data_IF_294229589464
#
_entry.id   IF_294229589464
#
_cell.length_a   1.000
_cell.length_b   1.000
_cell.length_c   1.000
_cell.angle_alpha   90.00
_cell.angle_beta   90.00
_cell.angle_gamma   90.00
#
_symmetry.space_group_name_H-M   'P 1'
#
loop_
_entity.id
_entity.type
_entity.pdbx_description
1 polymer ?
#
# COMPACT_ATOMS: atom_id res chain seq x y z
N UNK A 1 -25.37 43.17 -4.22
CA UNK A 1 -24.92 42.71 -5.81
C UNK A 1 -24.96 41.21 -6.18
N UNK A 2 -26.23 40.39 -6.27
CA UNK A 2 -26.01 39.09 -6.76
C UNK A 2 -25.21 38.76 -7.61
N UNK A 3 -24.32 37.85 -7.05
CA UNK A 3 -23.45 36.80 -7.65
C UNK A 3 -24.16 36.26 -9.05
N UNK A 4 -23.97 37.18 -10.45
CA UNK A 4 -24.24 36.31 -11.23
C UNK A 4 -23.31 35.50 -12.08
N UNK A 5 -23.60 34.43 -11.07
CA UNK A 5 -22.58 33.22 -11.21
C UNK A 5 -22.85 32.23 -12.89
N UNK A 6 -22.05 32.68 -13.63
CA UNK A 6 -21.58 31.62 -14.76
C UNK A 6 -21.54 30.34 -14.26
N UNK A 7 -22.24 28.92 -14.62
CA UNK A 7 -21.94 28.26 -14.04
C UNK A 7 -20.97 26.98 -15.22
N UNK A 8 -19.88 26.51 -14.89
CA UNK A 8 -18.63 26.02 -15.84
C UNK A 8 -19.71 24.58 -16.34
N UNK A 9 -19.85 24.47 -17.59
CA UNK A 9 -20.51 23.51 -18.40
C UNK A 9 -19.49 22.66 -18.74
N UNK A 10 -18.73 23.07 -19.09
CA UNK A 10 -17.41 22.04 -19.68
C UNK A 10 -16.12 23.04 -19.90
N UNK A 11 -14.85 22.69 -19.19
CA UNK A 11 -13.70 22.98 -19.53
C UNK A 11 -12.49 22.01 -20.02
N UNK A 12 -11.80 22.27 -20.80
CA UNK A 12 -10.72 21.10 -21.83
C UNK A 12 -9.39 21.97 -22.21
N UNK A 13 -8.78 21.06 -22.45
CA UNK A 13 -7.30 21.66 -23.13
C UNK A 13 -7.81 21.09 -24.67
N UNK A 14 -7.01 22.13 -26.03
CA UNK A 14 -7.41 21.66 -27.02
C UNK A 14 -6.93 22.10 -27.85
N UNK A 15 -6.23 21.50 -28.99
CA UNK A 15 -5.50 22.34 -30.17
C UNK A 15 -6.17 22.96 -31.07
N UNK A 16 -5.62 24.06 -31.12
CA UNK A 16 -5.96 24.96 -32.34
C UNK A 16 -5.01 25.33 -33.47
N UNK A 17 -5.52 25.15 -34.45
CA UNK A 17 -5.33 26.05 -35.74
C UNK A 17 -5.22 27.73 -35.82
N UNK A 18 -4.84 28.59 -35.37
CA UNK A 18 -5.04 30.11 -35.59
C UNK A 18 -4.30 30.29 -37.18
N UNK A 19 -5.45 30.76 -38.03
CA UNK A 19 -5.32 31.48 -39.29
C UNK A 19 -5.00 32.79 -39.27
N UNK A 20 -3.74 33.66 -39.53
CA UNK A 20 -3.84 35.22 -40.04
C UNK A 20 -3.73 34.71 -41.77
N UNK A 21 -4.30 34.99 -42.50
CA UNK A 21 -4.00 35.15 -44.48
C UNK A 21 -3.07 33.69 -44.43
N UNK A 22 -1.95 33.93 -44.63
CA UNK A 22 -1.32 32.77 -45.21
C UNK A 22 -0.25 32.19 -44.27
N UNK A 23 -0.44 32.60 -42.90
CA UNK A 23 0.23 32.70 -41.69
C UNK A 23 -0.70 31.17 -40.79
N UNK A 24 -0.13 30.28 -40.41
CA UNK A 24 -0.76 29.09 -39.79
C UNK A 24 0.26 29.02 -37.91
N UNK A 25 -0.18 29.11 -37.16
CA UNK A 25 0.36 28.78 -36.02
C UNK A 25 -0.96 27.93 -35.30
N UNK A 26 0.02 26.75 -34.44
CA UNK A 26 -0.91 25.87 -33.84
C UNK A 26 -0.36 26.25 -32.44
N UNK A 27 -1.49 25.73 -31.43
CA UNK A 27 -1.21 25.93 -30.01
C UNK A 27 -2.22 25.16 -29.50
N UNK A 28 -1.99 24.86 -28.19
CA UNK A 28 -2.97 24.63 -27.43
C UNK A 28 -3.31 25.61 -26.17
N UNK A 29 -4.83 25.25 -26.41
CA UNK A 29 -5.65 26.27 -25.64
C UNK A 29 -6.74 25.72 -24.35
N UNK A 30 -7.19 26.50 -23.61
CA UNK A 30 -8.22 25.68 -22.82
C UNK A 30 -9.21 26.96 -23.47
N UNK A 31 -10.58 25.85 -23.87
CA UNK A 31 -11.86 25.74 -23.62
C UNK A 31 -12.86 25.67 -22.43
N UNK A 32 -13.36 26.98 -22.06
CA UNK A 32 -14.37 26.89 -21.58
C UNK A 32 -15.84 27.37 -21.73
N UNK A 33 -16.61 26.10 -21.70
CA UNK A 33 -17.94 26.58 -21.76
C UNK A 33 -18.61 26.54 -20.77
N UNK A 34 -19.49 28.10 -20.44
CA UNK A 34 -20.25 28.65 -19.34
C UNK A 34 -21.95 28.55 -19.95
N UNK A 35 -22.62 28.44 -19.17
CA UNK A 35 -24.03 29.11 -19.20
C UNK A 35 -24.27 29.73 -18.14
N UNK A 36 -24.79 31.00 -18.03
CA UNK A 36 -25.63 32.09 -17.33
C UNK A 36 -26.92 31.62 -17.37
N UNK A 37 -27.67 31.12 -16.34
CA UNK A 37 -29.12 30.81 -16.67
C UNK A 37 -29.73 32.06 -15.92
N UNK A 38 -29.53 33.28 -15.41
CA UNK A 38 -30.23 34.86 -15.60
C UNK A 38 -30.34 35.04 -16.26
N UNK A 39 -30.11 35.30 -17.67
CA UNK A 39 -29.77 35.74 -18.31
C UNK A 39 -30.26 34.69 -20.07
N UNK A 40 -29.78 33.72 -19.57
CA UNK A 40 -29.91 32.45 -21.05
C UNK A 40 -29.15 32.63 -21.67
N UNK A 41 -27.65 33.05 -21.20
CA UNK A 41 -26.83 33.14 -22.45
C UNK A 41 -25.62 32.02 -21.96
N UNK A 42 -25.08 31.85 -23.30
CA UNK A 42 -23.96 30.56 -23.23
C UNK A 42 -22.81 31.59 -23.38
N UNK A 43 -21.65 31.46 -22.98
CA UNK A 43 -20.40 31.63 -23.15
C UNK A 43 -19.19 30.57 -23.59
N UNK A 44 -18.57 31.07 -24.64
CA UNK A 44 -16.82 30.29 -24.46
C UNK A 44 -16.14 31.08 -24.34
N UNK A 45 -15.24 30.76 -23.61
CA UNK A 45 -13.90 31.24 -23.22
C UNK A 45 -12.72 30.54 -24.38
N UNK A 46 -11.51 31.26 -24.99
CA UNK A 46 -10.55 30.35 -25.67
C UNK A 46 -9.70 31.15 -24.71
N UNK A 47 -8.90 30.70 -23.53
CA UNK A 47 -7.84 31.21 -23.09
C UNK A 47 -6.54 30.36 -23.32
N UNK A 48 -5.00 30.63 -23.05
CA UNK A 48 -4.06 30.12 -22.71
C UNK A 48 -3.27 30.55 -21.76
N UNK A 49 -2.97 29.09 -21.25
CA UNK A 49 -2.29 29.35 -19.76
C UNK A 49 -0.61 29.53 -19.27
N UNK A 50 0.16 29.46 -20.80
CA UNK A 50 1.04 30.27 -21.03
C UNK A 50 1.30 31.65 -21.45
N UNK A 51 -0.16 31.86 -22.18
CA UNK A 51 -0.22 33.64 -22.52
C UNK A 51 -0.64 34.20 -22.11
N UNK A 52 -1.41 34.96 -20.63
CA UNK A 52 -2.01 35.44 -20.18
C UNK A 52 -3.16 36.45 -21.08
N UNK A 53 -2.37 36.98 -22.14
CA UNK A 53 -2.93 37.94 -22.99
C UNK A 53 -3.99 37.12 -24.14
N UNK A 54 -3.37 35.61 -24.25
CA UNK A 54 -4.50 35.25 -25.34
C UNK A 54 -5.70 34.96 -24.49
N UNK A 55 -6.99 35.72 -24.86
CA UNK A 55 -7.73 35.48 -24.40
C UNK A 55 -9.20 35.90 -25.37
N UNK A 56 -9.89 35.08 -25.98
CA UNK A 56 -10.92 34.88 -27.14
C UNK A 56 -12.71 35.24 -26.19
N UNK A 57 -13.75 35.95 -26.29
CA UNK A 57 -14.43 35.24 -25.86
C UNK A 57 -15.93 35.68 -26.48
N UNK A 58 -16.46 34.39 -26.79
CA UNK A 58 -18.06 34.16 -27.37
C UNK A 58 -18.90 34.54 -26.57
N UNK A 59 -19.82 35.32 -26.62
CA UNK A 59 -20.88 35.02 -25.71
C UNK A 59 -22.48 35.12 -26.98
N UNK A 60 -23.42 34.32 -26.32
CA UNK A 60 -24.44 33.78 -27.42
C UNK A 60 -25.22 34.06 -26.35
N UNK A 61 -26.20 35.31 -26.53
CA UNK A 61 -27.90 35.10 -26.26
C UNK A 61 -28.91 34.26 -27.13
N UNK A 62 -29.73 34.04 -26.58
CA UNK A 62 -31.07 33.20 -27.35
C UNK A 62 -31.12 33.90 -28.73
N UNK A 63 -31.20 35.38 -28.65
CA UNK A 63 -31.51 36.11 -29.65
C UNK A 63 -30.55 35.74 -30.73
N UNK A 64 -29.57 35.58 -30.05
CA UNK A 64 -28.58 35.65 -31.32
C UNK A 64 -28.40 34.06 -31.99
N UNK A 65 -28.54 33.59 -30.79
CA UNK A 65 -28.66 32.17 -31.33
C UNK A 65 -29.36 31.80 -32.26
N UNK A 66 -31.09 32.63 -32.30
CA UNK A 66 -31.77 32.05 -33.48
C UNK A 66 -31.35 32.63 -35.00
N UNK A 67 -30.08 33.71 -34.83
CA UNK A 67 -30.14 33.98 -35.99
C UNK A 67 -28.59 32.98 -36.39
N UNK A 68 -28.07 32.43 -35.44
CA UNK A 68 -26.66 31.60 -35.70
C UNK A 68 -27.42 30.19 -36.90
N UNK A 69 -28.77 29.84 -36.00
CA UNK A 69 -29.53 28.53 -36.54
C UNK A 69 -29.63 28.86 -37.63
N UNK A 70 -30.24 29.96 -37.85
CA UNK A 70 -30.96 30.25 -39.13
C UNK A 70 -30.02 30.21 -40.35
N UNK A 71 -28.72 30.70 -40.26
CA UNK A 71 -27.21 31.05 -40.86
C UNK A 71 -26.47 30.29 -41.17
N UNK A 72 -26.87 29.09 -40.07
CA UNK A 72 -25.95 27.71 -40.13
C UNK A 72 -26.34 26.21 -40.15
N UNK A 73 -27.83 26.71 -40.88
CA UNK A 73 -29.49 25.85 -40.71
C UNK A 73 -28.83 24.50 -39.31
N UNK A 74 -28.86 25.06 -38.33
CA UNK A 74 -28.85 24.03 -36.69
C UNK A 74 -30.00 23.79 -36.83
N UNK A 75 -30.14 22.23 -36.19
CA UNK A 75 -31.34 21.83 -36.17
C UNK A 75 -32.16 21.67 -34.85
N UNK A 76 -30.62 22.09 -33.95
CA UNK A 76 -30.89 21.74 -32.33
C UNK A 76 -31.94 23.58 -31.73
N UNK A 77 -32.42 23.24 -30.62
CA UNK A 77 -32.47 24.59 -29.97
C UNK A 77 -31.57 24.81 -28.89
N UNK A 78 -31.55 26.04 -28.49
CA UNK A 78 -30.54 26.74 -27.84
C UNK A 78 -30.21 25.97 -26.49
N UNK A 79 -31.14 25.58 -26.15
CA UNK A 79 -31.12 24.51 -24.11
C UNK A 79 -30.30 23.51 -24.52
N UNK A 80 -30.10 23.09 -25.56
CA UNK A 80 -29.29 22.07 -26.48
C UNK A 80 -27.87 21.99 -27.02
N UNK A 81 -28.11 23.34 -27.22
CA UNK A 81 -26.83 23.97 -28.06
C UNK A 81 -25.65 23.60 -27.44
N UNK A 82 -25.63 24.32 -25.77
CA UNK A 82 -24.34 23.62 -25.24
C UNK A 82 -23.89 22.55 -25.04
N UNK A 83 -24.64 21.14 -24.89
CA UNK A 83 -24.24 20.09 -24.94
C UNK A 83 -23.69 19.47 -26.64
N UNK A 84 -24.57 20.21 -27.62
CA UNK A 84 -23.88 19.72 -28.81
C UNK A 84 -22.56 20.25 -29.07
N UNK A 85 -22.13 21.65 -29.02
CA UNK A 85 -21.02 22.81 -28.76
C UNK A 85 -19.78 21.78 -27.77
N UNK A 86 -20.23 21.27 -26.53
CA UNK A 86 -19.51 20.10 -25.38
C UNK A 86 -18.76 18.84 -26.57
N UNK A 87 -19.87 18.24 -27.39
CA UNK A 87 -20.04 16.94 -28.43
C UNK A 87 -18.68 17.35 -29.65
N UNK A 88 -19.33 18.29 -29.82
CA UNK A 88 -17.97 18.66 -31.28
C UNK A 88 -16.78 18.90 -30.51
N UNK A 89 -16.30 19.56 -29.56
CA UNK A 89 -15.35 19.91 -28.73
C UNK A 89 -14.93 18.30 -28.57
N UNK A 90 -15.13 17.43 -27.54
CA UNK A 90 -15.14 16.20 -27.42
C UNK A 90 -14.61 15.11 -28.64
N UNK A 91 -15.18 15.42 -29.87
CA UNK A 91 -14.47 14.66 -30.87
C UNK A 91 -13.48 15.66 -32.05
N UNK A 92 -13.14 16.73 -31.29
CA UNK A 92 -11.77 17.35 -31.45
C UNK A 92 -10.68 17.04 -30.80
N UNK A 93 -11.07 16.41 -29.34
CA UNK A 93 -10.05 16.12 -28.35
C UNK A 93 -9.66 14.33 -29.15
N UNK A 94 -10.27 14.16 -29.64
CA UNK A 94 -10.23 12.20 -30.21
C UNK A 94 -9.63 12.25 -31.44
N UNK A 95 -9.03 13.86 -31.99
CA UNK A 95 -8.65 13.94 -33.39
C UNK A 95 -9.16 13.65 -34.37
N UNK A 96 -10.71 13.59 -34.38
CA UNK A 96 -11.62 13.46 -35.45
C UNK A 96 -12.04 14.46 -36.36
N UNK A 97 -12.21 15.96 -35.43
CA UNK A 97 -12.41 17.23 -36.04
C UNK A 97 -11.34 17.61 -35.33
N UNK A 98 -11.25 19.29 -35.88
CA UNK A 98 -9.81 20.25 -35.89
C UNK A 98 -10.36 21.28 -35.14
N UNK A 99 -9.94 22.08 -34.77
CA UNK A 99 -10.51 23.47 -34.18
C UNK A 99 -9.81 24.41 -34.88
N UNK A 100 -10.13 25.45 -35.68
CA UNK A 100 -9.28 26.34 -36.43
C UNK A 100 -9.90 28.34 -35.77
N UNK A 101 -8.96 28.77 -35.49
CA UNK A 101 -9.43 30.11 -35.62
C UNK A 101 -8.86 30.93 -36.34
N UNK A 102 -9.89 31.30 -37.60
CA UNK A 102 -9.14 32.20 -38.24
C UNK A 102 -9.46 33.75 -38.15
N UNK A 103 -8.72 34.54 -38.60
CA UNK A 103 -8.64 35.95 -38.77
C UNK A 103 -9.68 36.20 -40.42
N UNK A 104 -10.62 37.52 -39.75
CA UNK A 104 -11.47 37.66 -41.50
C UNK A 104 -11.30 39.03 -41.50
N UNK A 105 -11.32 39.69 -40.52
CA UNK A 105 -10.87 41.27 -40.44
C UNK A 105 -10.05 41.65 -39.25
N UNK A 106 -8.83 42.67 -39.36
CA UNK A 106 -7.87 42.59 -38.36
C UNK A 106 -8.63 42.33 -36.97
N UNK A 107 -9.53 43.07 -36.63
CA UNK A 107 -10.21 42.40 -34.95
C UNK A 107 -10.96 41.06 -34.96
N UNK A 108 -11.50 40.72 -36.43
CA UNK A 108 -12.75 39.61 -36.68
C UNK A 108 -11.71 38.44 -36.67
N UNK A 109 -12.54 37.02 -35.80
CA UNK A 109 -11.90 35.85 -36.29
C UNK A 109 -13.29 35.25 -35.96
N UNK A 110 -13.17 33.86 -37.37
CA UNK A 110 -14.51 32.54 -36.70
C UNK A 110 -13.68 31.78 -36.33
N UNK A 111 -14.05 31.03 -35.32
CA UNK A 111 -13.85 29.66 -34.40
C UNK A 111 -14.92 28.84 -34.99
N UNK A 112 -13.91 28.28 -35.27
CA UNK A 112 -14.35 26.86 -36.63
C UNK A 112 -14.41 25.44 -35.71
N UNK A 113 -15.15 24.74 -35.63
CA UNK A 113 -15.22 23.27 -35.78
C UNK A 113 -15.22 22.57 -36.88
N UNK A 114 -14.07 21.49 -37.55
CA UNK A 114 -13.95 21.14 -38.85
C UNK A 114 -13.52 20.06 -38.78
N UNK A 115 -14.17 19.00 -39.96
CA UNK A 115 -13.62 18.07 -40.41
C UNK A 115 -13.68 17.90 -41.37
N UNK A 116 -12.20 17.14 -41.54
CA UNK A 116 -11.66 16.88 -43.45
C UNK A 116 -11.98 15.68 -43.56
N UNK A 117 -13.00 15.30 -44.43
CA UNK A 117 -13.56 13.97 -45.51
C UNK A 117 -12.60 13.99 -46.59
N UNK A 118 -12.09 12.58 -47.10
CA UNK A 118 -11.48 12.36 -48.54
C UNK A 118 -11.73 13.11 -49.88
N UNK A 119 -13.18 13.72 -50.06
CA UNK A 119 -13.07 14.83 -51.03
C UNK A 119 -12.62 16.49 -50.65
N UNK A 120 -13.47 16.76 -49.34
CA UNK A 120 -13.27 18.00 -49.17
C UNK A 120 -13.40 18.44 -47.80
N UNK A 121 -12.95 19.75 -47.26
CA UNK A 121 -13.32 20.25 -45.73
C UNK A 121 -14.76 20.59 -45.69
N UNK A 122 -15.19 20.00 -44.46
CA UNK A 122 -16.55 20.88 -44.03
C UNK A 122 -16.64 21.40 -43.07
N UNK A 123 -17.43 22.17 -42.78
CA UNK A 123 -17.53 23.42 -41.03
C UNK A 123 -18.78 22.41 -40.21
N UNK A 124 -18.39 22.60 -39.04
CA UNK A 124 -19.45 21.63 -38.41
C UNK A 124 -20.30 22.85 -37.73
N UNK A 125 -19.30 23.70 -37.23
CA UNK A 125 -19.96 25.36 -36.49
C UNK A 125 -18.92 26.25 -36.90
N UNK A 126 -19.13 27.58 -37.27
CA UNK A 126 -18.28 28.76 -37.07
C UNK A 126 -19.26 29.73 -35.97
N UNK A 127 -18.16 30.43 -35.14
CA UNK A 127 -18.58 30.94 -34.03
C UNK A 127 -17.50 32.46 -34.58
N UNK A 128 -18.21 33.65 -34.62
CA UNK A 128 -17.78 35.01 -34.59
C UNK A 128 -17.01 35.08 -33.24
N UNK A 129 -15.86 36.19 -32.92
CA UNK A 129 -15.45 36.08 -31.87
C UNK A 129 -14.50 37.15 -32.35
N UNK A 130 -13.35 37.91 -31.62
CA UNK A 130 -12.34 39.00 -31.48
C UNK A 130 -11.48 38.32 -30.07
N UNK A 131 -10.24 38.79 -30.44
CA UNK A 131 -9.23 39.30 -28.87
C UNK A 131 -10.65 40.34 -28.07
N UNK A 132 -10.28 39.47 -26.50
CA UNK A 132 -10.92 40.09 -25.50
C UNK A 132 -9.78 41.66 -25.45
N UNK A 133 -11.18 42.60 -24.80
CA UNK A 133 -10.43 43.59 -24.62
C UNK A 133 -9.74 44.04 -23.05
N UNK A 134 -9.23 44.98 -22.84
CA UNK A 134 -8.72 45.16 -21.83
C UNK A 134 -9.18 44.90 -20.68
N UNK A 135 -10.35 45.41 -19.88
CA UNK A 135 -11.58 45.40 -19.68
C UNK A 135 -11.84 44.06 -19.11
N UNK A 136 -12.29 43.74 -20.31
CA UNK A 136 -12.08 41.66 -19.94
C UNK A 136 -10.78 41.18 -19.79
N UNK A 137 -10.13 41.35 -20.16
CA UNK A 137 -8.76 41.03 -19.70
C UNK A 137 -8.22 40.80 -18.32
N UNK A 138 -8.26 42.10 -17.95
CA UNK A 138 -7.73 42.31 -16.75
C UNK A 138 -9.01 41.89 -16.07
N UNK A 139 -10.27 41.60 -16.33
CA UNK A 139 -11.37 40.92 -14.94
C UNK A 139 -11.16 39.25 -14.70
N UNK A 140 -10.88 38.84 -16.42
CA UNK A 140 -10.22 37.21 -16.81
C UNK A 140 -9.10 36.83 -15.28
N UNK A 141 -8.47 37.78 -15.71
CA UNK A 141 -6.86 37.99 -15.27
C UNK A 141 -6.94 37.94 -13.35
N UNK A 142 -7.95 38.84 -13.13
CA UNK A 142 -8.17 39.09 -11.51
C UNK A 142 -9.36 37.67 -10.79
N UNK A 143 -10.44 37.25 -12.02
CA UNK A 143 -10.64 36.07 -11.58
C UNK A 143 -10.08 34.96 -11.11
N UNK A 144 -9.05 34.75 -12.21
CA UNK A 144 -8.40 33.41 -11.99
C UNK A 144 -7.18 33.49 -11.33
N UNK A 145 -6.58 34.59 -10.62
CA UNK A 145 -6.04 34.87 -9.73
C UNK A 145 -6.68 34.71 -8.24
N UNK A 146 -7.88 35.05 -8.20
CA UNK A 146 -8.68 34.51 -6.93
C UNK A 146 -9.09 32.88 -6.67
N UNK A 147 -9.38 32.48 -8.14
CA UNK A 147 -9.33 31.36 -8.21
C UNK A 147 -8.25 30.36 -7.71
N UNK A 148 -7.14 30.79 -8.53
CA UNK A 148 -5.66 30.06 -7.72
C UNK A 148 -5.14 30.69 -6.21
N UNK A 149 -5.73 31.71 -5.82
CA UNK A 149 -5.11 31.70 -4.50
C UNK A 149 -6.43 31.18 -3.39
N UNK A 150 -7.67 30.75 -4.19
CA UNK A 150 -8.64 29.81 -3.27
C UNK A 150 -7.88 28.13 -3.45
N UNK A 151 -7.67 28.03 -4.39
CA UNK A 151 -7.06 26.64 -5.05
C UNK A 151 -5.96 26.68 -4.11
N UNK A 152 -4.43 26.86 -4.04
CA UNK A 152 -3.91 26.95 -3.59
C UNK A 152 -4.00 27.17 -1.48
N UNK A 153 -4.99 27.76 -1.36
CA UNK A 153 -5.18 27.88 0.13
C UNK A 153 -5.65 26.27 0.81
N UNK A 154 -6.66 25.82 -0.04
CA UNK A 154 -7.01 24.70 0.03
C UNK A 154 -6.47 23.15 -0.27
N UNK A 155 -5.08 23.10 -1.28
CA UNK A 155 -3.96 22.47 -1.11
C UNK A 155 -3.27 22.74 -0.40
N UNK A 156 -2.84 23.73 0.59
CA UNK A 156 -1.96 23.74 1.40
C UNK A 156 -2.66 23.56 2.50
N UNK A 157 -3.81 23.76 2.92
CA UNK A 157 -4.28 23.48 3.88
C UNK A 157 -4.42 21.80 4.24
N UNK A 158 -4.82 21.17 2.90
CA UNK A 158 -4.99 19.81 2.82
C UNK A 158 -3.28 19.12 2.95
N UNK A 159 -2.64 19.61 2.38
CA UNK A 159 -0.94 19.27 2.68
C UNK A 159 -0.66 19.19 3.85
N UNK A 160 -0.64 20.36 4.41
CA UNK A 160 -0.45 20.20 6.58
C UNK A 160 -1.72 19.28 6.96
N UNK A 161 -2.86 19.25 6.82
CA UNK A 161 -3.58 18.06 7.67
C UNK A 161 -2.71 16.74 7.03
N UNK A 162 -2.78 16.42 5.85
CA UNK A 162 -2.20 14.96 5.96
C UNK A 162 -0.44 14.83 6.21
N UNK A 163 0.14 16.06 6.41
CA UNK A 163 1.81 16.35 6.89
C UNK A 163 1.31 15.79 8.51
N UNK A 164 0.46 16.51 9.29
CA UNK A 164 -0.05 16.01 10.73
C UNK A 164 -0.28 14.67 10.46
N UNK A 165 -1.13 14.44 10.06
CA UNK A 165 -1.29 12.73 10.31
C UNK A 165 -0.80 11.63 9.61
N UNK A 166 0.39 12.00 8.63
CA UNK A 166 1.63 11.18 8.88
C UNK A 166 2.73 11.27 9.84
N UNK A 167 2.77 12.50 10.41
CA UNK A 167 3.62 12.66 12.00
C UNK A 167 2.95 11.65 12.83
N UNK A 168 2.00 11.97 13.25
CA UNK A 168 1.28 11.00 14.17
C UNK A 168 1.45 9.78 13.92
N UNK A 169 1.41 8.88 12.70
CA UNK A 169 1.03 7.45 11.67
C UNK A 169 2.78 7.56 12.41
N UNK A 170 3.57 8.03 12.37
CA UNK A 170 5.03 7.65 12.50
C UNK A 170 5.37 7.46 14.00
N UNK A 171 5.18 8.69 14.85
CA UNK A 171 5.58 8.52 16.12
C UNK A 171 4.54 6.95 16.65
N UNK A 172 3.45 6.87 16.57
CA UNK A 172 2.86 6.05 16.65
C UNK A 172 3.21 4.35 16.51
N UNK A 173 3.86 4.37 15.46
CA UNK A 173 4.82 2.87 14.47
C UNK A 173 6.26 3.13 15.13
N UNK A 174 6.30 4.18 15.53
CA UNK A 174 8.11 4.39 16.31
C UNK A 174 7.86 3.90 17.46
N UNK A 175 7.25 4.12 18.48
CA UNK A 175 6.40 4.08 19.76
C UNK A 175 6.02 2.36 19.94
N UNK A 176 5.54 1.74 19.12
CA UNK A 176 4.85 0.24 19.30
C UNK A 176 6.59 -0.10 18.62
N UNK A 177 7.19 0.35 17.75
CA UNK A 177 8.57 -0.75 17.33
C UNK A 177 9.62 -0.64 18.59
N UNK A 178 9.41 0.45 19.64
CA UNK A 178 10.24 0.68 20.32
C UNK A 178 9.81 -0.39 21.68
N UNK A 179 8.27 -1.02 21.80
CA UNK A 179 7.43 -1.87 23.00
C UNK A 179 8.46 -3.12 22.54
N UNK A 180 8.16 -3.68 21.35
CA UNK A 180 8.45 -4.59 20.55
C UNK A 180 9.53 -5.11 20.68
N UNK A 181 10.42 -4.17 19.99
CA UNK A 181 12.11 -4.33 20.72
C UNK A 181 12.25 -4.40 22.05
N UNK A 182 11.85 -3.67 23.17
CA UNK A 182 11.86 -3.54 24.26
C UNK A 182 11.50 -5.46 25.04
N UNK A 183 10.38 -5.74 24.41
CA UNK A 183 9.76 -6.99 24.62
C UNK A 183 10.42 -8.17 24.03
N UNK A 184 11.18 -7.79 23.05
CA UNK A 184 12.01 -9.30 22.72
C UNK A 184 12.94 -9.33 23.26
N UNK A 185 13.73 -8.34 23.56
CA UNK A 185 14.95 -8.11 24.67
C UNK A 185 14.88 -9.05 25.60
N UNK A 186 13.47 -8.66 26.45
CA UNK A 186 12.93 -9.51 27.49
C UNK A 186 12.63 -11.04 27.68
N UNK A 187 12.30 -11.41 26.39
CA UNK A 187 11.77 -12.51 26.20
C UNK A 187 13.43 -13.16 25.76
N UNK A 188 14.51 -12.62 25.08
CA UNK A 188 15.53 -13.49 24.77
C UNK A 188 16.71 -13.47 26.26
N UNK A 189 16.76 -12.71 27.36
CA UNK A 189 17.02 -12.51 28.87
C UNK A 189 16.00 -13.95 29.37
N UNK A 190 14.74 -13.90 29.40
CA UNK A 190 14.28 -14.60 29.77
C UNK A 190 14.11 -16.72 29.45
N UNK A 191 14.34 -16.43 28.42
CA UNK A 191 15.05 -17.53 27.54
C UNK A 191 16.16 -18.19 27.71
N UNK A 192 16.93 -17.28 27.88
CA UNK A 192 18.85 -17.83 28.24
C UNK A 192 18.44 -17.96 29.87
N UNK A 193 17.91 -17.33 30.71
CA UNK A 193 17.71 -17.75 32.11
C UNK A 193 16.83 -19.41 32.15
N UNK A 194 16.06 -19.09 31.24
CA UNK A 194 15.80 -20.87 31.85
C UNK A 194 16.54 -21.92 31.09
N UNK A 195 17.23 -21.52 30.40
CA UNK A 195 18.08 -22.16 29.48
C UNK A 195 19.05 -22.74 30.38
N UNK A 196 19.67 -21.71 31.20
CA UNK A 196 20.82 -21.72 32.32
C UNK A 196 20.35 -22.88 33.51
N UNK A 197 19.12 -22.88 33.65
CA UNK A 197 18.26 -23.13 34.77
C UNK A 197 18.16 -24.44 34.75
N UNK A 198 17.39 -24.52 33.40
CA UNK A 198 17.33 -26.20 32.71
C UNK A 198 18.60 -26.95 32.45
N UNK A 199 19.72 -26.25 32.33
CA UNK A 199 21.06 -27.21 31.82
C UNK A 199 21.37 -27.22 33.81
N UNK A 200 21.50 -26.37 34.09
CA UNK A 200 21.26 -26.92 35.99
C UNK A 200 20.86 -27.83 36.56
N UNK A 201 19.94 -27.71 36.61
CA UNK A 201 18.77 -28.82 37.03
C UNK A 201 19.34 -30.14 36.54
N UNK A 202 18.95 -30.30 34.92
CA UNK A 202 19.50 -31.34 34.14
C UNK A 202 21.29 -31.95 34.71
N UNK A 203 22.18 -31.14 35.10
CA UNK A 203 23.57 -31.75 35.71
C UNK A 203 23.24 -31.98 37.13
N UNK A 204 22.41 -31.46 38.36
CA UNK A 204 22.10 -32.06 39.30
C UNK A 204 21.24 -33.00 39.11
N UNK A 205 20.31 -33.95 39.00
CA UNK A 205 19.61 -34.52 38.17
C UNK A 205 20.90 -36.28 37.77
N UNK A 206 21.71 -35.66 37.23
CA UNK A 206 22.61 -36.50 36.58
C UNK A 206 23.89 -37.05 37.56
N UNK A 207 24.11 -35.69 38.57
CA UNK A 207 24.87 -36.15 39.70
C UNK A 207 24.38 -37.39 40.01
N UNK A 208 23.00 -36.60 41.10
CA UNK A 208 22.13 -37.48 42.09
C UNK A 208 22.10 -38.98 41.36
N UNK A 209 21.78 -39.34 40.08
CA UNK A 209 21.92 -40.51 39.65
C UNK A 209 23.09 -41.53 39.53
N UNK A 210 24.14 -40.69 39.44
CA UNK A 210 25.14 -41.52 39.57
C UNK A 210 25.69 -41.71 40.97
N UNK A 211 25.22 -40.42 41.84
CA UNK A 211 25.58 -40.91 43.63
C UNK A 211 24.48 -42.02 43.71
N UNK A 212 23.55 -42.37 43.52
CA UNK A 212 22.11 -43.28 43.54
C UNK A 212 22.94 -44.44 43.18
N UNK A 213 23.21 -44.91 41.94
CA UNK A 213 24.02 -46.11 40.72
C UNK A 213 25.25 -46.33 41.92
N UNK A 214 26.24 -45.08 42.19
CA UNK A 214 27.44 -45.79 43.32
C UNK A 214 27.05 -46.71 44.71
N UNK A 215 25.96 -46.18 44.85
CA UNK A 215 25.52 -46.61 46.44
C UNK A 215 24.60 -47.63 46.19
N UNK A 216 23.87 -47.67 44.89
CA UNK A 216 23.47 -49.17 45.14
C UNK A 216 24.86 -50.30 44.88
N UNK A 217 25.74 -49.82 43.75
CA UNK A 217 26.90 -50.79 43.52
C UNK A 217 27.62 -51.36 44.57
N UNK A 218 27.96 -50.50 46.01
CA UNK A 218 28.29 -50.45 47.33
C UNK A 218 27.49 -51.31 47.91
N UNK A 219 25.92 -51.15 48.12
CA UNK A 219 25.19 -52.29 48.92
C UNK A 219 24.99 -53.47 48.11
N UNK A 220 24.85 -53.60 46.83
CA UNK A 220 25.22 -55.00 46.35
C UNK A 220 26.41 -56.06 46.34
N UNK A 221 27.28 -55.09 46.21
CA UNK A 221 28.68 -55.91 46.75
C UNK A 221 28.78 -56.15 47.81
N UNK A 222 28.20 -55.37 49.28
CA UNK A 222 28.47 -55.65 50.37
C UNK A 222 27.35 -56.98 50.24
N UNK A 223 26.03 -57.15 50.32
CA UNK A 223 25.36 -57.91 50.15
C UNK A 223 25.48 -59.09 49.13
N UNK A 224 26.41 -59.76 48.66
CA UNK A 224 26.98 -60.71 47.63
C UNK A 224 28.10 -61.26 48.41
N UNK A 225 29.04 -59.88 49.01
CA UNK A 225 30.38 -60.73 50.23
C UNK A 225 29.27 -61.11 51.61
N UNK A 226 28.53 -60.99 51.84
CA UNK A 226 27.92 -61.50 52.94
C UNK A 226 27.20 -62.72 52.60
N UNK A 227 26.31 -62.87 51.23
CA UNK A 227 26.31 -64.21 51.11
C UNK A 227 27.15 -65.62 50.85
N UNK A 228 28.48 -64.57 50.17
CA UNK A 228 29.70 -65.73 49.87
C UNK A 228 30.46 -66.32 51.53
N UNK A 229 30.09 -65.60 52.24
CA UNK A 229 31.16 -65.57 53.54
C UNK A 229 29.74 -66.77 54.03
N UNK A 230 28.84 -66.29 54.32
CA UNK A 230 27.48 -67.51 54.81
C UNK A 230 28.09 -68.34 54.41
N UNK A 231 28.03 -68.76 52.73
CA UNK A 231 28.10 -69.79 51.78
C UNK A 231 29.19 -70.87 52.33
N UNK A 232 30.47 -69.58 52.31
CA UNK A 232 31.80 -70.10 53.01
C UNK A 232 31.91 -70.96 54.31
N UNK A 233 30.95 -70.07 55.71
CA UNK A 233 30.39 -70.55 56.66
C UNK A 233 30.32 -71.72 56.90
N UNK A 234 29.15 -71.95 56.08
CA UNK A 234 28.22 -72.77 56.09
C UNK A 234 29.79 -74.62 55.09
N UNK A 235 30.37 -74.68 54.29
CA UNK A 235 30.95 -75.69 53.90
C UNK A 235 31.54 -75.50 54.75
N UNK A 236 32.53 -74.61 55.78
CA UNK A 236 32.97 -75.25 56.54
C UNK A 236 32.88 -75.91 57.80
N UNK A 237 31.51 -75.75 57.73
CA UNK A 237 30.78 -76.24 58.95
C UNK A 237 30.25 -77.92 58.35
N UNK A 238 30.19 -78.40 57.03
CA UNK A 238 30.18 -79.34 56.44
C UNK A 238 31.30 -79.84 56.06
N UNK A 239 32.87 -79.34 56.02
CA UNK A 239 33.60 -79.63 55.78
C UNK A 239 34.22 -80.50 56.97
N UNK A 240 34.11 -80.33 57.97
CA UNK A 240 34.11 -80.18 60.14
C UNK A 240 33.43 -81.99 59.78
N UNK A 241 32.19 -81.42 59.09
CA UNK A 241 31.11 -82.81 59.48
C UNK A 241 31.65 -84.21 58.94
N UNK A 242 32.09 -83.80 57.84
CA UNK A 242 32.75 -84.95 57.10
C UNK A 242 33.94 -85.29 57.51
N UNK A 243 34.89 -84.36 58.06
CA UNK A 243 36.00 -85.07 59.02
C UNK A 243 35.58 -86.05 60.21
N UNK A 244 34.58 -85.56 61.20
CA UNK A 244 34.34 -86.23 62.13
C UNK A 244 33.68 -87.65 61.54
N UNK A 245 32.91 -87.53 60.32
CA UNK A 245 32.26 -88.55 59.96
C UNK A 245 33.77 -89.72 59.79
N UNK A 246 34.52 -89.24 58.85
CA UNK A 246 35.85 -90.00 58.62
C UNK A 246 36.85 -90.13 59.84
N UNK A 247 36.51 -89.95 60.66
CA UNK A 247 37.46 -90.49 61.98
C UNK A 247 36.63 -91.11 62.79
N UNK A 248 35.00 -91.15 62.70
CA UNK A 248 34.28 -92.54 63.16
C UNK A 248 34.43 -93.32 62.12
N UNK A 249 34.44 -93.57 60.95
CA UNK A 249 34.93 -94.34 60.05
C UNK A 249 36.36 -95.05 60.19
N UNK A 250 37.17 -94.13 60.55
CA UNK A 250 38.69 -94.98 60.75
C UNK A 250 38.47 -95.30 61.94
N UNK A 251 38.00 -95.13 62.78
CA UNK A 251 37.87 -95.44 64.51
C UNK A 251 37.05 -97.04 64.32
N UNK A 252 35.93 -97.00 63.33
CA UNK A 252 35.22 -98.46 63.03
C UNK A 252 36.11 -98.95 62.60
N UNK A 253 37.14 -98.89 61.39
CA UNK A 253 37.85 -99.47 60.59
C UNK A 253 38.84 -100.18 61.60
N UNK A 254 39.39 -99.48 62.54
CA UNK A 254 40.45 -99.75 63.00
C UNK A 254 40.12 -101.16 64.56
N UNK A 255 38.77 -100.37 64.92
CA UNK A 255 38.30 -101.83 65.58
C UNK A 255 37.51 -102.95 64.46
N UNK A 256 37.72 -102.89 63.57
CA UNK A 256 37.37 -103.97 62.70
C UNK A 256 38.54 -104.90 62.49
N UNK A 257 39.75 -103.96 62.25
CA UNK A 257 40.87 -104.69 62.10
C UNK A 257 41.55 -105.59 63.84
N UNK A 258 41.29 -104.57 64.82
CA UNK A 258 41.40 -105.48 65.84
C UNK A 258 40.87 -106.87 66.13
N UNK A 259 39.33 -106.65 65.81
CA UNK A 259 38.76 -108.19 65.86
C UNK A 259 39.03 -108.58 64.90
N UNK A 260 39.36 -108.58 64.11
CA UNK A 260 40.07 -109.29 62.23
C UNK A 260 41.01 -110.40 63.24
N UNK A 261 42.25 -109.14 63.65
CA UNK A 261 43.46 -109.87 64.49
C UNK A 261 43.74 -110.95 65.68
N UNK A 262 42.24 -110.58 66.38
CA UNK A 262 41.62 -111.75 67.18
C UNK A 262 41.17 -112.95 67.25
N UNK A 263 40.76 -113.53 65.73
CA UNK A 263 40.54 -114.47 65.16
C UNK A 263 41.73 -115.05 64.51
#
# INVERSE_FOLDING_TARGET
>A
MKNTAFKVFHRGKYFISIKRGFEEAKKDITITVEKLFENDSLRLILSDEEDSTFLYRILLTRCDYEELKKQQGLLIDFDNFPSQVVRLLQQCASNSMFLILQLVTPILYNFEVVEHNEFKRLVHLSLKTQPANDTELKQHMADTIVELKKTLMTLKSSSSSNEMMWSEKCTKLESKLHDLSLNLTKIEEEKLRHEIEYKENLKLEKDRLVQEKIQWQKQNEVHTNNLLAASQDNLNRKDKHIEEQNHKIKQLRDKISQIENQL
#
